data_IF_287091793529
#
_entry.id   IF_287091793529
#
_cell.length_a   1.000
_cell.length_b   1.000
_cell.length_c   1.000
_cell.angle_alpha   90.00
_cell.angle_beta   90.00
_cell.angle_gamma   90.00
#
_symmetry.space_group_name_H-M   'P 1'
#
loop_
_entity.id
_entity.type
_entity.pdbx_description
1 polymer ?
#
# COMPACT_ATOMS: atom_id res chain seq x y z
N UNK A 1 -10.01 -4.60 1.63
CA UNK A 1 -8.69 -4.69 2.73
C UNK A 1 -8.27 -6.04 2.17
N UNK A 2 -7.21 -6.11 2.02
CA UNK A 2 -6.74 -8.07 1.50
C UNK A 2 -6.29 -8.36 2.76
N UNK A 3 -7.14 -9.94 2.90
CA UNK A 3 -6.85 -10.31 4.49
C UNK A 3 -5.68 -10.79 4.73
N UNK A 4 -5.01 -10.15 5.82
CA UNK A 4 -3.57 -10.82 6.26
C UNK A 4 -3.82 -12.19 6.50
N UNK A 5 -2.47 -13.12 5.92
CA UNK A 5 -2.71 -14.63 6.10
C UNK A 5 -1.99 -14.79 7.80
N UNK A 6 -2.84 -15.95 7.91
CA UNK A 6 -2.42 -16.24 9.60
C UNK A 6 -1.22 -16.66 9.79
N UNK A 7 -0.44 -16.73 10.59
CA UNK A 7 0.84 -16.78 11.20
C UNK A 7 1.42 -18.23 10.66
N UNK A 8 0.53 -19.00 9.85
CA UNK A 8 0.70 -20.78 9.41
C UNK A 8 -0.02 -20.75 7.96
N UNK A 9 -0.56 -19.51 7.32
CA UNK A 9 -0.80 -19.88 6.22
C UNK A 9 0.58 -19.12 4.57
N UNK A 10 0.35 -20.06 3.71
CA UNK A 10 1.33 -19.53 2.80
C UNK A 10 -0.04 -19.34 1.43
N UNK A 11 0.45 -17.85 0.84
CA UNK A 11 -0.12 -17.48 0.05
C UNK A 11 0.87 -17.59 -1.34
N UNK A 12 0.18 -18.43 -2.75
CA UNK A 12 0.86 -18.71 -3.52
C UNK A 12 0.38 -17.99 -4.94
N UNK A 13 1.12 -17.58 -5.37
CA UNK A 13 1.09 -17.33 -6.90
C UNK A 13 1.75 -17.73 -7.99
N UNK A 14 1.08 -17.67 -9.21
CA UNK A 14 1.52 -17.87 -10.55
C UNK A 14 1.17 -19.85 -11.02
N UNK A 15 0.32 -20.48 -9.94
CA UNK A 15 0.81 -22.08 -10.01
C UNK A 15 -1.05 -22.13 -9.52
N UNK A 16 -1.71 -23.31 -10.33
CA UNK A 16 -2.75 -23.71 -9.88
C UNK A 16 -2.75 -24.71 -8.60
N UNK A 17 -4.01 -24.47 -8.01
CA UNK A 17 -4.21 -25.74 -6.52
C UNK A 17 -4.02 -26.99 -7.07
N UNK A 18 -4.07 -27.60 -8.18
CA UNK A 18 -4.13 -28.50 -8.55
C UNK A 18 -2.75 -29.16 -8.71
N UNK A 19 -2.46 -28.56 -9.36
CA UNK A 19 -0.68 -28.60 -9.76
C UNK A 19 -0.51 -28.80 -7.87
N UNK A 20 -0.44 -27.79 -7.22
CA UNK A 20 0.11 -27.73 -6.11
C UNK A 20 -0.16 -29.38 -5.14
N UNK A 21 -1.38 -29.46 -5.37
CA UNK A 21 -1.54 -30.84 -4.60
C UNK A 21 -0.84 -31.98 -5.29
N UNK A 22 -1.17 -32.32 -6.47
CA UNK A 22 -0.09 -33.13 -7.34
C UNK A 22 1.13 -33.12 -7.11
N UNK A 23 1.80 -32.13 -6.94
CA UNK A 23 3.42 -32.12 -6.40
C UNK A 23 3.34 -32.88 -4.65
N UNK A 24 2.59 -31.86 -4.09
CA UNK A 24 2.82 -32.42 -2.71
C UNK A 24 2.97 -33.95 -2.03
N UNK A 25 1.81 -34.51 -3.23
CA UNK A 25 1.36 -35.95 -3.41
C UNK A 25 2.41 -36.72 -3.73
N UNK A 26 3.37 -36.39 -4.96
CA UNK A 26 4.48 -36.74 -5.58
C UNK A 26 5.26 -36.64 -4.48
N UNK A 27 5.62 -35.90 -3.28
CA UNK A 27 6.13 -35.80 -2.44
C UNK A 27 6.38 -36.64 -1.06
N UNK A 28 5.05 -37.26 -0.82
CA UNK A 28 4.28 -37.60 0.34
C UNK A 28 4.44 -36.56 1.22
N UNK A 29 4.02 -35.06 1.31
CA UNK A 29 3.70 -34.32 1.93
C UNK A 29 2.14 -34.20 2.15
N UNK A 30 1.66 -33.89 3.35
CA UNK A 30 0.39 -33.79 3.64
C UNK A 30 -0.44 -32.63 3.57
N UNK A 31 -1.43 -32.14 3.00
CA UNK A 31 -1.83 -31.08 3.15
C UNK A 31 -3.19 -30.82 3.78
N UNK A 32 -3.01 -30.40 4.66
CA UNK A 32 -4.23 -30.03 5.86
C UNK A 32 -5.10 -29.25 5.34
N UNK A 33 -5.01 -28.24 4.24
CA UNK A 33 -5.90 -27.92 3.80
C UNK A 33 -5.26 -26.92 2.32
N UNK A 34 -6.31 -26.88 1.66
CA UNK A 34 -5.51 -26.23 0.36
C UNK A 34 -6.70 -25.35 -1.00
N UNK A 35 -6.88 -23.69 0.17
CA UNK A 35 -8.00 -23.14 -0.86
C UNK A 35 -7.85 -22.48 -1.94
N UNK A 36 -8.24 -22.78 -2.72
CA UNK A 36 -7.88 -21.58 -4.32
C UNK A 36 -8.14 -20.26 -3.94
N UNK A 37 -7.56 -19.59 -3.92
CA UNK A 37 -7.99 -18.30 -4.12
C UNK A 37 -8.54 -17.59 -5.47
N UNK A 38 -9.75 -17.26 -6.01
CA UNK A 38 -9.76 -16.04 -6.84
C UNK A 38 -9.80 -14.78 -6.70
N UNK A 39 -9.28 -14.28 -7.32
CA UNK A 39 -9.73 -12.16 -7.11
C UNK A 39 -10.60 -12.04 -8.54
N UNK A 40 -11.71 -11.47 -8.07
CA UNK A 40 -12.59 -10.74 -9.30
C UNK A 40 -11.51 -9.80 -9.87
N UNK A 41 -12.15 -9.25 -10.63
CA UNK A 41 -11.23 -8.58 -12.02
C UNK A 41 -11.90 -6.93 -11.24
N UNK A 42 -13.25 -7.03 -10.84
CA UNK A 42 -13.61 -5.92 -9.56
C UNK A 42 -12.75 -5.66 -8.46
N UNK A 43 -12.32 -6.28 -7.86
CA UNK A 43 -11.47 -6.89 -6.50
C UNK A 43 -9.91 -6.31 -6.97
N UNK A 44 -9.41 -6.88 -7.96
CA UNK A 44 -8.10 -5.97 -8.34
C UNK A 44 -8.25 -5.13 -8.75
N UNK A 45 -8.78 -4.15 -9.59
CA UNK A 45 -9.05 -2.79 -9.86
C UNK A 45 -9.12 -2.07 -8.33
N UNK A 46 -10.05 -2.57 -7.68
CA UNK A 46 -10.47 -1.64 -6.33
C UNK A 46 -8.87 -1.41 -5.18
N UNK A 47 -8.31 -3.01 -5.59
CA UNK A 47 -6.94 -3.14 -4.89
C UNK A 47 -5.75 -1.81 -5.10
N UNK A 48 -6.37 -1.57 -6.83
CA UNK A 48 -4.87 -1.28 -7.30
C UNK A 48 -5.26 0.82 -6.97
N UNK A 49 -6.59 0.88 -7.35
CA UNK A 49 -6.86 2.15 -6.63
C UNK A 49 -6.87 3.01 -5.78
N UNK A 50 -6.74 1.69 -4.55
CA UNK A 50 -7.19 2.35 -2.84
C UNK A 50 -5.75 2.41 -2.41
N UNK A 51 -4.48 2.70 -3.15
CA UNK A 51 -2.50 2.18 -3.06
C UNK A 51 -2.43 3.93 -4.16
N UNK A 52 -3.72 4.50 -4.53
CA UNK A 52 -3.34 5.99 -5.46
C UNK A 52 -3.89 7.37 -4.83
N UNK A 53 -4.33 7.11 -3.53
CA UNK A 53 -4.60 8.55 -3.18
C UNK A 53 -3.47 9.33 -2.08
N UNK A 54 -2.86 9.10 -2.03
CA UNK A 54 -1.66 9.72 -0.99
C UNK A 54 -1.74 11.44 -1.76
N UNK A 55 -2.62 12.50 -1.57
CA UNK A 55 -2.74 13.92 -1.56
C UNK A 55 -2.34 14.45 -0.19
N UNK A 56 -1.15 14.63 0.03
CA UNK A 56 -0.89 15.64 1.33
C UNK A 56 -0.62 17.20 0.51
N UNK A 57 -1.46 17.92 0.64
CA UNK A 57 -1.48 19.26 0.17
C UNK A 57 -0.11 19.93 1.29
N UNK A 58 1.02 20.44 0.42
CA UNK A 58 2.28 20.87 0.97
C UNK A 58 1.79 21.88 1.69
N UNK A 59 1.19 22.47 3.06
CA UNK A 59 1.53 23.05 3.61
C UNK A 59 2.90 24.17 3.92
N UNK A 60 3.51 24.58 2.93
CA UNK A 60 4.87 24.91 2.96
C UNK A 60 4.79 26.45 2.11
N UNK A 61 4.59 27.44 3.05
CA UNK A 61 4.97 29.16 2.16
C UNK A 61 3.93 29.86 3.13
N UNK A 62 4.17 30.38 4.58
CA UNK A 62 3.27 31.23 4.36
C UNK A 62 4.07 31.53 5.73
N UNK A 63 5.45 31.34 5.80
CA UNK A 63 6.13 31.88 6.20
C UNK A 63 7.45 33.32 6.21
N UNK A 64 6.53 33.76 4.95
CA UNK A 64 6.99 35.32 4.60
C UNK A 64 6.70 36.49 5.18
N UNK A 65 6.14 36.53 6.34
CA UNK A 65 5.51 37.51 6.95
C UNK A 65 6.94 38.13 8.35
N UNK A 66 7.67 37.41 8.49
CA UNK A 66 8.82 37.55 9.40
C UNK A 66 10.40 38.19 9.21
N UNK A 67 10.30 39.05 7.89
CA UNK A 67 11.73 40.10 8.15
C UNK A 67 11.36 41.15 7.25
N UNK A 68 10.84 42.39 8.22
CA UNK A 68 11.47 43.62 8.08
C UNK A 68 11.69 44.60 8.82
N UNK A 69 13.19 44.71 8.92
CA UNK A 69 13.51 45.56 9.93
C UNK A 69 13.18 46.91 9.71
N UNK A 70 13.14 47.63 10.56
CA UNK A 70 13.16 49.14 10.74
C UNK A 70 14.59 50.20 10.51
N UNK A 71 14.60 51.06 9.30
CA UNK A 71 15.49 52.08 9.87
C UNK A 71 14.95 53.43 9.46
N UNK A 72 15.33 54.42 10.64
CA UNK A 72 14.75 55.84 10.73
C UNK A 72 15.59 56.63 9.86
N UNK A 73 14.66 57.88 9.44
CA UNK A 73 15.41 58.90 9.33
C UNK A 73 14.76 59.97 9.24
N UNK A 74 14.39 60.70 9.41
CA UNK A 74 15.23 61.90 9.85
C UNK A 74 14.81 63.20 8.61
N UNK A 75 13.94 64.15 8.85
CA UNK A 75 14.24 65.18 8.40
C UNK A 75 12.94 65.72 9.00
N UNK A 76 12.78 66.86 9.57
CA UNK A 76 13.42 68.44 9.59
C UNK A 76 12.38 69.46 8.67
N UNK A 77 11.48 70.51 9.57
CA UNK A 77 11.49 71.65 8.98
C UNK A 77 9.48 72.18 9.34
#
# INVERSE_FOLDING_TARGET
>A
PVPTPGSHELRIRGVDAAHIGRLAATHGITLHELTPQTVSLEQAFMDLTQESVDHRPHQQHRQHRQHQPAPATGEAA
#
